data_IF_300838423538
#
_entry.id   IF_300838423538
#
_cell.length_a   1.000
_cell.length_b   1.000
_cell.length_c   1.000
_cell.angle_alpha   90.00
_cell.angle_beta   90.00
_cell.angle_gamma   90.00
#
_symmetry.space_group_name_H-M   'P 1'
#
loop_
_entity.id
_entity.type
_entity.pdbx_description
1 polymer ?
#
# COMPACT_ATOMS: atom_id res chain seq x y z
N UNK A 1 -7.03 -15.65 -21.39
CA UNK A 1 -5.94 -15.62 -20.56
C UNK A 1 -6.71 -13.59 -20.15
N UNK A 2 -7.07 -13.32 -18.87
CA UNK A 2 -7.68 -12.28 -18.02
C UNK A 2 -5.98 -11.65 -17.92
N UNK A 3 -5.77 -10.30 -18.83
CA UNK A 3 -5.33 -9.19 -18.76
C UNK A 3 -5.17 -8.85 -16.98
N UNK A 4 -4.35 -9.36 -16.08
CA UNK A 4 -4.32 -8.67 -15.64
C UNK A 4 -3.89 -7.26 -15.22
N UNK A 5 -4.75 -6.42 -14.46
CA UNK A 5 -4.63 -4.74 -14.56
C UNK A 5 -3.55 -4.61 -14.30
N UNK A 6 -2.12 -4.28 -15.32
CA UNK A 6 -1.05 -3.57 -14.78
C UNK A 6 -1.00 -2.06 -16.41
N UNK A 7 0.01 -1.45 -15.95
CA UNK A 7 0.21 -0.65 -16.75
C UNK A 7 0.53 1.09 -15.97
N UNK A 8 0.67 2.00 -16.81
CA UNK A 8 0.40 3.29 -16.65
C UNK A 8 -0.76 4.21 -15.72
N UNK A 9 -0.50 5.10 -14.87
CA UNK A 9 -2.02 5.64 -14.40
C UNK A 9 -1.55 7.31 -14.88
N UNK A 10 -2.26 7.43 -15.97
CA UNK A 10 -2.94 8.54 -16.78
C UNK A 10 -3.25 9.78 -15.38
N UNK A 11 -2.21 10.70 -14.66
CA UNK A 11 -2.89 12.01 -13.98
C UNK A 11 -3.41 12.30 -14.38
N UNK A 12 -5.12 12.72 -13.83
CA UNK A 12 -5.72 14.05 -14.13
C UNK A 12 -5.63 15.45 -13.24
N UNK A 13 -5.08 14.90 -12.18
CA UNK A 13 -4.42 16.27 -10.71
C UNK A 13 -3.12 16.15 -10.82
N UNK A 14 -2.31 16.52 -11.98
CA UNK A 14 -1.08 16.38 -11.97
C UNK A 14 -0.53 17.26 -10.80
N UNK A 15 -0.48 17.92 -10.00
CA UNK A 15 0.14 19.09 -9.01
C UNK A 15 -0.60 17.99 -7.54
N UNK A 16 -0.72 17.28 -7.94
CA UNK A 16 -1.31 16.26 -6.59
C UNK A 16 -0.05 15.34 -6.54
N UNK A 17 0.42 14.92 -7.56
CA UNK A 17 1.59 13.81 -7.57
C UNK A 17 2.96 14.22 -7.49
N UNK A 18 3.64 13.84 -6.49
CA UNK A 18 4.95 14.32 -6.32
C UNK A 18 5.59 13.26 -6.58
N UNK A 19 5.56 12.33 -7.41
CA UNK A 19 6.38 11.73 -8.23
C UNK A 19 7.32 11.73 -9.34
N UNK A 20 8.08 11.44 -9.58
CA UNK A 20 9.21 11.90 -10.97
C UNK A 20 8.74 11.26 -11.95
N UNK A 21 8.08 10.12 -11.61
CA UNK A 21 8.07 9.16 -12.96
C UNK A 21 6.42 8.80 -13.10
N UNK A 22 6.23 8.52 -14.30
CA UNK A 22 4.32 8.50 -14.13
C UNK A 22 4.46 6.86 -13.45
N UNK A 23 3.11 7.25 -12.34
CA UNK A 23 3.34 6.43 -11.82
C UNK A 23 2.78 4.26 -12.37
N UNK A 24 2.79 3.34 -11.66
CA UNK A 24 2.77 2.37 -12.30
C UNK A 24 2.04 1.52 -11.38
N UNK A 25 0.96 1.01 -11.73
CA UNK A 25 -0.03 0.17 -11.46
C UNK A 25 0.10 -1.53 -11.43
N UNK A 26 0.71 -2.26 -11.19
CA UNK A 26 0.49 -4.21 -11.24
C UNK A 26 -0.42 -4.53 -10.54
N UNK A 27 -1.70 -3.86 -9.97
CA UNK A 27 -2.85 -4.48 -9.70
C UNK A 27 -4.04 -3.57 -10.02
N UNK A 28 -5.41 -4.18 -10.19
CA UNK A 28 -6.29 -3.32 -10.07
C UNK A 28 -6.90 -2.54 -8.73
N UNK A 29 -5.88 -2.85 -7.70
CA UNK A 29 -6.17 -2.13 -6.80
C UNK A 29 -5.58 -1.68 -6.28
N UNK A 30 -4.29 -1.34 -6.95
CA UNK A 30 -3.29 -0.34 -7.01
C UNK A 30 -3.67 0.97 -7.71
N UNK A 31 -4.51 0.35 -9.09
CA UNK A 31 -4.80 1.33 -10.29
C UNK A 31 -6.19 2.18 -9.35
N UNK A 32 -6.85 1.10 -8.55
CA UNK A 32 -8.10 1.59 -7.53
C UNK A 32 -7.63 2.88 -6.86
N UNK A 33 -6.53 2.46 -6.31
CA UNK A 33 -6.40 3.82 -5.12
C UNK A 33 -5.33 4.89 -5.87
N UNK A 34 -4.64 4.51 -6.77
CA UNK A 34 -4.21 5.57 -7.59
C UNK A 34 -5.13 6.56 -7.85
N UNK A 35 -6.14 6.05 -8.14
CA UNK A 35 -7.61 6.90 -8.74
C UNK A 35 -7.99 7.34 -7.62
N UNK A 36 -8.38 7.15 -6.59
CA UNK A 36 -8.49 7.98 -4.98
C UNK A 36 -7.69 8.67 -4.60
N UNK A 37 -6.39 8.78 -4.78
CA UNK A 37 -5.37 9.48 -4.46
C UNK A 37 -5.16 10.82 -5.43
N UNK A 38 -5.54 10.24 -6.50
CA UNK A 38 -5.56 11.64 -7.68
C UNK A 38 -6.99 12.43 -7.84
N UNK A 39 -7.79 11.88 -7.54
CA UNK A 39 -9.63 12.29 -7.53
C UNK A 39 -9.96 12.94 -6.48
N UNK A 40 -9.55 12.33 -4.91
CA UNK A 40 -10.40 12.96 -3.95
C UNK A 40 -9.86 14.10 -3.33
N UNK A 41 -10.73 14.82 -3.10
CA UNK A 41 -10.65 16.46 -2.64
C UNK A 41 -9.97 15.88 -1.31
N UNK A 42 -10.19 15.05 -0.07
CA UNK A 42 -9.64 15.06 1.05
C UNK A 42 -7.96 14.52 0.76
N UNK A 43 -7.55 14.23 -0.29
CA UNK A 43 -5.71 13.59 -0.35
C UNK A 43 -5.27 15.14 -1.21
N UNK A 44 -4.20 15.73 -0.40
CA UNK A 44 -3.78 16.73 -0.98
C UNK A 44 -2.13 16.48 -1.79
N UNK A 45 -1.91 15.86 -1.07
CA UNK A 45 -0.42 15.42 -2.03
C UNK A 45 0.15 13.79 -1.67
N UNK A 46 0.25 12.65 -3.13
CA UNK A 46 0.49 11.44 -2.98
C UNK A 46 2.00 11.59 -3.67
N UNK A 47 2.65 9.99 -3.85
CA UNK A 47 3.39 9.73 -4.76
C UNK A 47 3.41 8.00 -4.51
N UNK A 48 4.06 7.38 -5.77
CA UNK A 48 4.04 5.85 -5.77
C UNK A 48 6.11 5.42 -5.79
N UNK A 49 5.94 4.50 -4.95
CA UNK A 49 7.19 3.84 -4.78
C UNK A 49 8.34 4.62 -4.70
N UNK A 50 7.99 5.75 -3.55
CA UNK A 50 8.42 7.29 -3.27
C UNK A 50 9.63 6.62 -2.39
N UNK A 51 9.93 5.43 -1.80
CA UNK A 51 10.08 5.42 -0.36
C UNK A 51 10.85 4.17 -0.37
N UNK A 52 12.35 4.51 0.26
CA UNK A 52 12.95 3.46 0.12
C UNK A 52 13.74 2.94 1.52
N UNK A 53 13.38 1.55 2.04
CA UNK A 53 13.60 1.27 3.64
C UNK A 53 14.53 0.04 3.71
N UNK A 54 15.24 0.03 4.38
CA UNK A 54 16.16 -1.17 4.24
C UNK A 54 15.73 -1.74 5.21
N UNK A 55 15.81 -3.04 5.34
CA UNK A 55 15.65 -3.93 6.40
C UNK A 55 16.83 -5.68 6.02
N UNK A 56 16.74 -6.20 7.07
CA UNK A 56 17.30 -7.80 6.95
C UNK A 56 16.42 -8.73 6.56
N UNK A 57 16.11 -9.66 5.36
CA UNK A 57 15.52 -10.58 5.49
C UNK A 57 15.71 -11.76 6.18
N UNK A 58 14.81 -12.42 6.45
CA UNK A 58 14.73 -13.02 8.08
C UNK A 58 15.01 -14.91 7.28
N UNK A 59 15.07 -14.91 6.21
CA UNK A 59 15.11 -16.34 5.62
C UNK A 59 16.67 -16.10 4.56
N UNK A 60 17.34 -15.25 4.32
CA UNK A 60 18.26 -15.29 3.88
C UNK A 60 19.42 -14.18 4.87
N UNK A 61 19.37 -13.55 5.69
CA UNK A 61 20.18 -13.08 6.78
C UNK A 61 20.66 -11.97 6.01
N UNK A 62 20.18 -11.51 4.68
CA UNK A 62 20.85 -10.26 3.53
C UNK A 62 20.58 -9.14 4.05
N UNK A 63 21.08 -8.01 4.04
CA UNK A 63 20.09 -6.92 3.97
C UNK A 63 19.85 -6.16 2.55
N UNK A 64 18.53 -5.99 2.31
CA UNK A 64 18.05 -5.49 1.38
C UNK A 64 17.03 -4.54 1.55
N UNK A 65 15.80 -4.09 0.28
CA UNK A 65 15.65 -2.76 0.24
C UNK A 65 13.78 -3.08 0.20
N UNK A 66 12.86 -2.61 1.16
CA UNK A 66 11.71 -2.77 0.90
C UNK A 66 10.96 -1.29 0.33
N UNK A 67 10.23 -1.08 -0.71
CA UNK A 67 9.81 0.03 -1.48
C UNK A 67 8.49 -0.34 -1.11
N UNK A 68 7.37 0.22 -0.44
CA UNK A 68 5.94 0.62 0.14
C UNK A 68 5.33 1.11 -1.25
N UNK A 69 4.06 1.04 -1.48
CA UNK A 69 3.32 1.42 -2.97
C UNK A 69 3.22 2.78 -3.14
N UNK A 70 2.86 3.37 -1.72
CA UNK A 70 2.53 4.93 -1.38
C UNK A 70 2.86 5.40 -0.74
N UNK A 71 3.05 6.96 -0.85
CA UNK A 71 2.99 7.65 0.33
C UNK A 71 1.71 8.84 -0.04
N UNK A 72 1.00 8.92 1.19
CA UNK A 72 -0.08 10.10 1.08
C UNK A 72 -0.27 11.15 2.16
N UNK A 73 -0.50 12.14 1.53
CA UNK A 73 -0.87 13.34 2.62
C UNK A 73 -2.57 13.59 2.21
N UNK A 74 -3.47 13.66 3.49
CA UNK A 74 -4.94 13.55 3.36
C UNK A 74 -5.37 14.31 4.88
N UNK A 75 -6.36 15.02 4.54
CA UNK A 75 -7.09 15.83 6.02
C UNK A 75 -8.20 14.63 6.11
N UNK A 76 -8.49 14.08 7.16
CA UNK A 76 -9.42 13.33 7.53
C UNK A 76 -10.74 14.30 7.90
N UNK A 77 -12.01 13.45 7.78
CA UNK A 77 -13.66 14.45 8.12
C UNK A 77 -13.46 15.21 9.51
N UNK A 78 -12.59 14.85 10.72
CA UNK A 78 -12.30 15.92 11.72
C UNK A 78 -11.56 17.28 11.40
N UNK A 79 -11.12 17.00 10.02
CA UNK A 79 -9.85 18.35 9.90
C UNK A 79 -8.46 18.03 9.96
N UNK A 80 -8.62 16.97 10.44
CA UNK A 80 -7.14 16.34 10.91
C UNK A 80 -5.97 16.46 9.51
N UNK A 81 -4.72 16.77 9.58
CA UNK A 81 -4.07 16.52 8.39
C UNK A 81 -3.34 15.34 9.04
N UNK A 82 -3.28 14.19 8.17
CA UNK A 82 -2.08 12.72 8.22
C UNK A 82 -1.12 12.40 7.04
N UNK A 83 -0.58 11.95 7.34
CA UNK A 83 0.65 11.37 6.24
C UNK A 83 0.74 9.86 6.63
N UNK A 84 0.89 9.56 5.40
CA UNK A 84 0.65 7.99 5.74
C UNK A 84 1.85 7.31 4.15
N UNK A 85 2.31 5.68 4.76
CA UNK A 85 3.09 4.94 4.14
C UNK A 85 1.71 3.73 3.79
N UNK A 86 2.08 3.30 2.56
CA UNK A 86 0.87 2.91 2.34
C UNK A 86 1.30 1.23 0.98
N UNK A 87 0.56 0.42 1.98
CA UNK A 87 0.91 -1.30 1.28
C UNK A 87 -0.59 -1.71 0.64
N UNK A 88 -0.37 -1.91 -0.70
CA UNK A 88 -1.66 -3.10 -0.98
C UNK A 88 -1.31 -4.05 -1.13
N UNK A 89 -2.11 -4.64 -0.41
CA UNK A 89 -2.09 -6.57 -0.51
C UNK A 89 -3.03 -7.31 0.11
N UNK A 90 -3.67 -8.28 -0.56
CA UNK A 90 -4.78 -9.35 -0.35
C UNK A 90 -4.97 -9.70 0.83
N UNK A 91 -6.20 -9.43 1.05
CA UNK A 91 -6.28 -9.81 2.80
C UNK A 91 -6.00 -11.26 3.21
N UNK A 92 -5.99 -12.23 2.46
CA UNK A 92 -5.32 -13.98 2.68
C UNK A 92 -3.56 -13.52 2.30
N UNK A 93 -3.16 -12.64 2.12
CA UNK A 93 -1.88 -12.65 2.04
C UNK A 93 -1.20 -12.08 3.76
N UNK A 94 -2.53 -11.57 4.60
CA UNK A 94 -1.94 -10.69 5.86
C UNK A 94 -2.26 -11.48 6.93
N UNK A 95 -3.08 -12.70 6.79
CA UNK A 95 -2.96 -13.75 7.83
C UNK A 95 -2.73 -14.90 7.72
N UNK A 96 -1.94 -15.03 9.11
CA UNK A 96 -1.42 -16.54 9.19
C UNK A 96 -1.97 -17.37 9.17
N UNK A 97 -3.51 -17.34 9.13
CA UNK A 97 -4.38 -18.42 9.36
C UNK A 97 -4.65 -19.01 7.74
N UNK A 98 -4.36 -18.16 6.80
CA UNK A 98 -4.19 -17.83 5.39
C UNK A 98 -3.23 -18.57 4.25
N UNK A 99 -2.15 -18.63 5.12
CA UNK A 99 -1.36 -19.60 4.42
C UNK A 99 -0.77 -20.60 4.46
N UNK A 100 -1.68 -21.55 5.26
CA UNK A 100 -1.70 -22.71 5.70
C UNK A 100 -0.48 -23.83 5.71
N UNK A 101 -0.18 -24.49 5.32
CA UNK A 101 1.10 -26.15 5.12
C UNK A 101 1.98 -25.56 3.99
N UNK A 102 1.64 -24.54 3.17
CA UNK A 102 2.60 -24.40 2.32
C UNK A 102 3.75 -23.61 2.65
N UNK A 103 5.10 -24.05 2.18
CA UNK A 103 6.14 -23.62 2.53
C UNK A 103 6.42 -22.31 1.92
N UNK A 104 5.98 -22.23 0.84
CA UNK A 104 6.03 -20.87 -0.20
C UNK A 104 5.30 -19.79 0.74
N UNK A 105 4.35 -20.18 0.82
CA UNK A 105 3.50 -18.75 1.26
C UNK A 105 3.64 -18.46 2.48
N UNK A 106 4.66 -19.68 3.63
CA UNK A 106 4.78 -19.40 5.17
C UNK A 106 5.91 -18.52 4.79
N UNK A 107 7.02 -18.75 3.68
CA UNK A 107 7.95 -17.85 3.55
C UNK A 107 7.78 -16.61 3.26
N UNK A 108 7.33 -16.05 2.29
CA UNK A 108 6.29 -14.66 1.65
C UNK A 108 5.69 -14.23 3.17
N UNK A 109 5.05 -14.82 3.62
CA UNK A 109 4.94 -14.09 5.19
C UNK A 109 5.67 -13.74 5.69
N UNK A 110 6.31 -14.55 6.59
CA UNK A 110 7.58 -14.38 7.45
C UNK A 110 8.52 -13.06 6.73
N UNK A 111 8.71 -13.19 5.58
CA UNK A 111 9.39 -12.05 5.15
C UNK A 111 8.42 -10.37 4.36
N UNK A 112 7.20 -10.61 4.27
CA UNK A 112 6.63 -9.52 4.24
C UNK A 112 6.08 -9.06 5.79
N UNK A 113 6.28 -9.52 7.31
CA UNK A 113 6.19 -9.14 8.82
C UNK A 113 7.47 -8.59 8.81
N UNK A 114 8.86 -8.85 8.25
CA UNK A 114 9.58 -7.68 8.54
C UNK A 114 9.67 -6.80 7.82
N UNK A 115 9.22 -6.78 6.52
CA UNK A 115 9.12 -5.42 5.72
C UNK A 115 8.31 -4.34 6.45
N UNK A 116 6.97 -5.08 6.74
CA UNK A 116 6.07 -4.14 8.05
C UNK A 116 6.59 -3.51 9.09
N UNK A 117 6.94 -4.44 9.58
CA UNK A 117 7.63 -3.97 10.80
C UNK A 117 9.01 -3.10 10.65
N UNK A 118 9.63 -3.10 9.32
CA UNK A 118 10.91 -2.08 8.74
C UNK A 118 9.90 -0.83 8.75
N UNK A 119 8.88 -0.86 8.13
CA UNK A 119 8.39 0.60 7.60
C UNK A 119 7.82 1.04 8.85
N UNK A 120 6.92 0.48 9.81
CA UNK A 120 6.66 0.93 10.97
C UNK A 120 7.43 1.63 12.09
N UNK A 121 8.99 0.82 12.13
CA UNK A 121 9.71 1.65 12.55
C UNK A 121 10.51 3.37 11.92
N UNK A 122 10.55 2.82 10.75
CA UNK A 122 11.06 3.89 9.54
C UNK A 122 9.80 4.99 9.62
N UNK A 123 8.63 5.05 9.80
CA UNK A 123 6.77 5.77 9.81
C UNK A 123 7.41 6.35 11.57
N UNK A 124 7.44 5.12 12.63
CA UNK A 124 7.66 6.13 14.23
C UNK A 124 8.71 7.44 13.82
N UNK A 125 9.70 6.93 13.52
CA UNK A 125 10.63 7.29 13.52
C UNK A 125 10.50 9.24 12.98
N UNK A 126 9.58 8.93 11.94
CA UNK A 126 9.12 10.57 11.39
C UNK A 126 7.58 10.98 11.45
N UNK A 127 7.01 10.28 12.93
CA UNK A 127 5.41 10.73 13.12
C UNK A 127 4.90 10.60 12.38
N UNK A 128 4.68 9.33 11.43
CA UNK A 128 4.07 9.33 10.00
C UNK A 128 3.29 7.83 10.62
N UNK A 129 2.21 7.45 9.68
CA UNK A 129 1.53 6.27 10.23
C UNK A 129 2.13 5.16 8.94
N UNK A 130 2.04 4.02 8.65
CA UNK A 130 2.07 2.79 7.83
C UNK A 130 1.07 2.02 8.25
N UNK A 131 0.08 1.79 7.20
CA UNK A 131 -0.72 0.92 7.28
C UNK A 131 -0.98 -0.32 5.73
N UNK A 132 -1.23 -1.27 6.13
CA UNK A 132 -1.63 -2.16 5.12
C UNK A 132 -2.92 -2.17 4.85
N UNK A 133 -3.72 -2.09 3.32
CA UNK A 133 -4.59 -1.76 2.76
C UNK A 133 -5.31 -2.87 1.62
N UNK A 134 -6.33 -4.06 1.83
CA UNK A 134 -6.71 -4.72 0.93
C UNK A 134 -7.93 -4.20 0.55
N UNK A 135 -8.33 -5.51 -0.38
CA UNK A 135 -10.06 -5.00 -1.36
C UNK A 135 -10.82 -4.62 -0.41
N UNK A 136 -11.47 -4.81 0.77
CA UNK A 136 -11.98 -4.55 1.59
C UNK A 136 -11.73 -3.09 1.87
N UNK A 137 -10.82 -2.51 2.23
CA UNK A 137 -10.48 -1.14 2.17
C UNK A 137 -10.82 -0.45 1.21
N UNK A 138 -10.25 -0.94 -0.10
CA UNK A 138 -10.65 -0.44 -1.45
C UNK A 138 -12.22 -0.12 -1.66
N UNK A 139 -12.51 -1.00 -1.87
CA UNK A 139 -14.20 -1.52 -2.46
C UNK A 139 -15.00 -1.88 -1.46
N UNK A 140 -15.54 -0.73 -0.61
CA UNK A 140 -16.31 -0.61 0.56
C UNK A 140 -17.49 -0.78 -0.19
N UNK A 141 -18.09 -2.59 0.04
CA UNK A 141 -19.41 -3.13 -0.21
C UNK A 141 -20.54 -2.59 0.80
N UNK A 142 -21.50 -1.41 0.50
CA UNK A 142 -22.23 -0.95 1.58
C UNK A 142 -22.82 -2.30 1.64
N UNK A 143 -22.96 -2.92 3.34
CA UNK A 143 -23.81 -3.82 4.06
C UNK A 143 -25.65 -3.69 2.84
N UNK A 144 -26.11 -4.72 2.07
CA UNK A 144 -27.56 -4.52 1.78
C UNK A 144 -27.99 -4.59 3.02
N UNK A 145 -28.94 -3.14 3.61
CA UNK A 145 -29.69 -3.66 5.00
C UNK A 145 -30.58 -4.97 4.51
N UNK A 146 -30.58 -6.15 4.69
CA UNK A 146 -31.72 -6.67 4.75
C UNK A 146 -32.40 -6.10 5.75
N UNK A 147 -33.56 -5.83 5.38
CA UNK A 147 -35.04 -5.75 6.04
C UNK A 147 -35.37 -6.86 6.54
#
# INVERSE_FOLDING_TARGET
MAKFAQGRFTLKNADKYLGRKTPLYRSSWEFAFMRFCDESPSVAKWASESVKIPYKDPLTAKLTVYVPDFMIQYTDRKGKGHVELIEVKPENQMKKESVGRDKFRQAQYVRNMAKFEAARHWCKRRKILFRVINENDIFHKPKANRK
#
